data_IF_850283756339
#
_entry.id   IF_850283756339
#
_cell.length_a   1.000
_cell.length_b   1.000
_cell.length_c   1.000
_cell.angle_alpha   90.00
_cell.angle_beta   90.00
_cell.angle_gamma   90.00
#
_symmetry.space_group_name_H-M   'P 1'
#
loop_
_entity.id
_entity.type
_entity.pdbx_description
1 polymer ?
#
# COMPACT_ATOMS: atom_id res chain seq x y z
N UNK A 1 27.64 56.78 28.90
CA UNK A 1 26.76 57.53 29.55
C UNK A 1 25.39 56.63 29.40
N UNK A 2 25.05 55.92 30.83
CA UNK A 2 23.99 55.80 31.35
C UNK A 2 22.58 56.39 30.94
N UNK A 3 21.14 55.50 30.74
CA UNK A 3 20.77 55.05 31.71
C UNK A 3 19.87 53.52 31.60
N UNK A 4 20.06 53.17 32.95
CA UNK A 4 18.78 52.08 32.72
C UNK A 4 17.64 52.41 33.25
N UNK A 5 16.87 51.55 33.63
CA UNK A 5 15.92 51.37 34.30
C UNK A 5 14.71 50.07 33.50
N UNK A 6 14.95 48.62 34.17
CA UNK A 6 14.01 48.41 35.19
C UNK A 6 13.09 47.78 34.87
N UNK A 7 11.92 46.61 34.71
CA UNK A 7 12.05 45.36 35.20
C UNK A 7 10.40 45.65 36.34
N UNK A 8 9.65 44.49 36.22
CA UNK A 8 8.74 44.11 37.63
C UNK A 8 7.77 42.82 37.12
N UNK A 9 8.14 41.55 37.38
CA UNK A 9 6.93 40.54 37.20
C UNK A 9 6.54 40.48 38.53
N UNK A 10 5.43 39.71 38.95
CA UNK A 10 5.75 38.98 40.24
C UNK A 10 5.27 37.48 39.75
N UNK A 11 5.60 36.76 40.83
CA UNK A 11 5.88 35.20 40.90
C UNK A 11 5.19 34.82 42.15
N UNK A 12 4.77 33.77 42.68
CA UNK A 12 4.43 32.69 43.56
C UNK A 12 3.01 32.72 43.79
N UNK A 13 2.52 31.67 44.27
CA UNK A 13 2.99 30.64 44.89
C UNK A 13 1.74 29.43 44.57
N UNK A 14 2.24 28.13 44.64
CA UNK A 14 1.78 26.87 44.65
C UNK A 14 1.19 26.05 46.16
N UNK A 15 -0.02 25.89 46.32
CA UNK A 15 0.11 24.95 47.11
C UNK A 15 -1.41 23.16 47.10
N UNK A 16 -0.33 22.66 47.54
CA UNK A 16 -0.91 21.23 47.15
C UNK A 16 -2.43 21.15 48.24
N UNK A 17 -2.97 20.06 47.85
CA UNK A 17 -3.67 19.03 48.54
C UNK A 17 -4.47 17.53 47.68
N UNK A 18 -4.10 16.52 48.88
CA UNK A 18 -4.04 15.55 48.66
C UNK A 18 -5.32 14.53 48.05
N UNK A 19 -5.98 13.69 47.75
CA UNK A 19 -6.61 12.24 47.97
C UNK A 19 -7.36 12.45 49.09
N UNK A 20 -8.80 11.84 49.19
CA UNK A 20 -9.61 10.53 48.98
C UNK A 20 -11.09 10.88 49.25
N UNK A 21 -11.96 9.97 49.35
CA UNK A 21 -12.46 8.59 48.16
C UNK A 21 -14.04 8.34 47.85
N UNK A 22 -14.41 8.19 46.96
CA UNK A 22 -15.39 7.14 47.13
C UNK A 22 -16.58 8.15 46.53
N UNK A 23 -17.69 8.01 45.13
CA UNK A 23 -18.44 6.80 44.97
C UNK A 23 -18.96 6.84 43.71
N UNK A 24 -18.79 5.22 43.75
CA UNK A 24 -19.36 4.46 42.58
C UNK A 24 -20.94 4.79 41.42
N UNK A 25 -20.46 5.19 40.43
CA UNK A 25 -21.78 4.99 39.24
C UNK A 25 -21.65 3.83 38.71
N UNK A 26 -22.65 3.07 39.08
CA UNK A 26 -23.05 2.25 38.05
C UNK A 26 -23.48 2.11 36.81
N UNK A 27 -23.05 1.15 35.68
CA UNK A 27 -23.85 1.47 34.13
C UNK A 27 -25.36 0.86 33.91
N UNK A 28 -25.57 1.76 33.07
CA UNK A 28 -26.95 1.24 32.93
C UNK A 28 -26.88 0.13 32.00
N UNK A 29 -27.79 -1.11 32.36
CA UNK A 29 -27.94 -2.40 31.33
C UNK A 29 -28.68 -2.14 30.08
N UNK A 30 -28.27 -2.59 28.82
CA UNK A 30 -28.83 -3.79 27.83
C UNK A 30 -29.87 -2.71 27.54
N UNK A 31 -30.80 -2.48 26.20
CA UNK A 31 -31.86 -2.72 25.41
C UNK A 31 -31.29 -3.15 24.08
N UNK A 32 -31.35 -4.22 23.30
CA UNK A 32 -31.89 -4.86 22.30
C UNK A 32 -31.81 -4.35 21.08
N UNK A 33 -31.03 -5.23 20.11
CA UNK A 33 -31.28 -5.83 18.97
C UNK A 33 -32.24 -4.76 17.95
N UNK A 34 -31.87 -3.95 16.93
CA UNK A 34 -32.61 -3.37 15.49
C UNK A 34 -32.32 -4.24 15.07
N UNK A 35 -33.51 -5.50 14.55
CA UNK A 35 -33.82 -6.23 13.31
C UNK A 35 -34.24 -5.49 12.16
N UNK A 36 -34.19 -5.83 10.84
CA UNK A 36 -34.28 -4.83 9.88
C UNK A 36 -35.59 -4.35 9.33
N UNK A 37 -36.05 -3.49 8.90
CA UNK A 37 -37.20 -3.19 7.88
C UNK A 37 -37.54 -4.21 7.46
N UNK A 38 -38.78 -4.70 7.56
CA UNK A 38 -39.69 -5.64 6.45
C UNK A 38 -40.52 -4.42 5.97
N UNK A 39 -40.24 -4.90 4.49
CA UNK A 39 -41.37 -3.43 3.69
C UNK A 39 -42.83 -4.40 3.62
N UNK A 40 -44.21 -4.27 3.49
CA UNK A 40 -44.84 -4.85 3.04
C UNK A 40 -44.92 -5.20 1.46
N UNK A 41 -45.24 -6.66 1.10
CA UNK A 41 -45.37 -6.46 0.05
C UNK A 41 -46.72 -6.58 -0.81
N UNK A 42 -47.03 -5.48 -1.37
CA UNK A 42 -48.39 -5.97 -1.98
C UNK A 42 -48.33 -6.75 -3.58
N UNK A 43 -49.14 -7.97 -3.46
CA UNK A 43 -49.37 -8.72 -5.07
C UNK A 43 -50.00 -7.63 -5.94
N UNK A 44 -49.45 -7.12 -6.64
CA UNK A 44 -49.94 -6.52 -8.34
C UNK A 44 -50.01 -7.64 -9.27
N UNK A 45 -51.03 -8.89 -9.35
CA UNK A 45 -51.36 -9.80 -10.71
C UNK A 45 -51.02 -8.23 -12.13
N UNK A 46 -50.11 -8.95 -12.71
CA UNK A 46 -49.83 -8.65 -13.70
C UNK A 46 -50.18 -9.91 -14.76
N UNK A 47 -50.71 -10.40 -15.76
CA UNK A 47 -51.04 -11.11 -16.66
C UNK A 47 -49.89 -10.59 -17.52
N UNK A 48 -48.80 -11.48 -17.68
CA UNK A 48 -47.80 -11.71 -18.65
C UNK A 48 -48.22 -12.98 -20.29
N UNK A 49 -48.51 -12.36 -21.15
CA UNK A 49 -47.91 -13.71 -22.32
C UNK A 49 -47.17 -13.77 -21.92
N UNK A 50 -46.74 -15.03 -23.05
CA UNK A 50 -45.68 -15.56 -22.92
C UNK A 50 -44.57 -14.79 -24.47
N UNK A 51 -43.63 -14.31 -24.03
CA UNK A 51 -42.25 -14.18 -24.47
C UNK A 51 -41.09 -14.96 -24.39
N UNK A 52 -40.81 -15.18 -25.31
CA UNK A 52 -39.17 -16.37 -25.52
C UNK A 52 -38.46 -15.80 -24.30
N UNK A 53 -38.47 -17.01 -22.78
CA UNK A 53 -37.55 -16.46 -21.99
C UNK A 53 -36.06 -17.60 -22.16
N UNK A 54 -35.69 -17.90 -23.34
CA UNK A 54 -34.80 -18.92 -23.24
C UNK A 54 -34.02 -18.47 -23.90
N UNK A 55 -34.11 -16.98 -24.81
CA UNK A 55 -32.87 -16.47 -25.27
C UNK A 55 -32.04 -15.66 -24.45
N UNK A 56 -33.23 -15.39 -23.66
CA UNK A 56 -32.13 -13.97 -22.23
C UNK A 56 -31.54 -14.75 -21.11
N UNK A 57 -32.01 -16.01 -20.92
CA UNK A 57 -31.57 -16.82 -19.87
C UNK A 57 -30.16 -17.65 -20.47
N UNK A 58 -30.28 -18.35 -21.28
CA UNK A 58 -28.55 -18.45 -22.35
C UNK A 58 -27.73 -17.18 -22.65
N UNK A 59 -28.01 -15.80 -22.80
CA UNK A 59 -26.97 -15.10 -23.11
C UNK A 59 -26.55 -14.38 -21.69
N UNK A 60 -27.65 -14.60 -20.55
CA UNK A 60 -26.79 -14.43 -19.20
C UNK A 60 -25.97 -15.12 -18.44
N UNK A 61 -26.13 -16.42 -18.99
CA UNK A 61 -25.17 -17.93 -18.42
C UNK A 61 -24.08 -17.93 -19.42
N UNK A 62 -24.31 -17.78 -20.62
CA UNK A 62 -23.19 -17.48 -21.86
C UNK A 62 -21.81 -16.06 -21.10
N UNK A 63 -22.40 -15.18 -20.74
CA UNK A 63 -21.67 -14.02 -19.96
C UNK A 63 -21.07 -14.31 -18.56
N UNK A 64 -21.19 -15.19 -18.15
CA UNK A 64 -21.12 -15.64 -16.87
C UNK A 64 -20.13 -16.05 -17.08
N UNK A 65 -20.11 -17.17 -17.46
CA UNK A 65 -19.41 -18.42 -18.27
C UNK A 65 -18.25 -17.84 -18.49
N UNK A 66 -18.47 -16.63 -19.43
CA UNK A 66 -17.35 -16.08 -19.81
C UNK A 66 -16.33 -14.92 -18.93
N UNK A 67 -16.78 -14.20 -18.26
CA UNK A 67 -16.45 -13.42 -16.83
C UNK A 67 -15.34 -14.68 -15.90
N UNK A 68 -15.99 -15.97 -15.40
CA UNK A 68 -15.59 -16.84 -14.65
C UNK A 68 -14.75 -16.82 -15.47
N UNK A 69 -14.78 -17.27 -16.94
CA UNK A 69 -13.40 -18.02 -17.27
C UNK A 69 -12.05 -17.07 -17.30
N UNK A 70 -12.60 -15.61 -17.31
CA UNK A 70 -11.50 -14.48 -17.37
C UNK A 70 -10.81 -14.35 -15.78
N UNK A 71 -11.49 -14.47 -14.97
CA UNK A 71 -11.02 -14.08 -13.56
C UNK A 71 -10.37 -15.51 -13.56
N UNK A 72 -10.81 -16.51 -13.70
CA UNK A 72 -9.61 -17.75 -13.09
C UNK A 72 -8.45 -17.66 -14.27
N UNK A 73 -8.28 -17.27 -15.57
CA UNK A 73 -7.14 -17.19 -15.80
C UNK A 73 -6.21 -16.10 -15.53
N UNK A 74 -7.09 -14.85 -14.95
CA UNK A 74 -6.23 -13.88 -14.36
C UNK A 74 -5.46 -14.19 -13.02
N UNK A 75 -6.18 -14.92 -12.37
CA UNK A 75 -5.84 -15.75 -11.07
C UNK A 75 -5.09 -16.58 -11.29
N UNK A 76 -4.92 -16.97 -12.28
CA UNK A 76 -3.61 -18.42 -12.43
C UNK A 76 -2.55 -17.59 -12.85
N UNK A 77 -2.47 -16.72 -14.38
CA UNK A 77 -1.47 -15.24 -14.05
C UNK A 77 -0.82 -14.70 -12.91
N UNK A 78 -1.76 -14.67 -12.40
CA UNK A 78 -1.31 -14.04 -10.85
C UNK A 78 0.01 -15.02 -9.67
N UNK A 79 -0.67 -15.90 -9.63
CA UNK A 79 -0.02 -17.00 -9.11
C UNK A 79 0.90 -17.59 -10.17
N UNK A 80 0.95 -17.95 -11.16
CA UNK A 80 2.28 -18.22 -11.77
C UNK A 80 3.60 -16.59 -11.90
N UNK A 81 2.48 -15.83 -11.41
CA UNK A 81 4.01 -14.39 -11.36
C UNK A 81 4.55 -14.70 -10.53
N UNK A 82 3.64 -14.96 -8.87
CA UNK A 82 4.27 -15.23 -7.98
C UNK A 82 5.23 -16.25 -7.33
N UNK A 83 5.24 -17.70 -8.01
CA UNK A 83 5.65 -18.96 -7.91
C UNK A 83 7.22 -18.74 -7.52
N UNK A 84 7.72 -19.83 -6.46
CA UNK A 84 9.41 -19.87 -6.74
C UNK A 84 9.66 -19.36 -5.31
N UNK A 85 11.19 -19.59 -5.43
CA UNK A 85 11.60 -18.86 -4.23
C UNK A 85 12.33 -17.81 -4.15
N UNK A 86 11.82 -16.58 -3.48
CA UNK A 86 12.37 -15.41 -3.55
C UNK A 86 13.67 -15.15 -2.68
N UNK A 87 14.67 -14.23 -2.75
CA UNK A 87 15.43 -14.44 -1.74
C UNK A 87 15.29 -12.40 -1.37
N UNK A 88 15.32 -11.75 -0.45
CA UNK A 88 15.39 -10.63 -0.44
C UNK A 88 15.57 -9.64 1.00
N UNK A 89 15.55 -8.23 1.12
CA UNK A 89 15.26 -7.73 2.61
C UNK A 89 14.19 -6.99 2.22
N UNK A 90 13.40 -7.08 3.71
CA UNK A 90 12.45 -6.45 4.08
C UNK A 90 12.85 -5.23 5.00
N UNK A 91 12.84 -3.81 4.27
CA UNK A 91 13.38 -2.39 4.88
C UNK A 91 11.98 -2.07 5.23
N UNK A 92 12.16 -1.37 6.95
CA UNK A 92 11.11 -0.85 7.82
C UNK A 92 11.55 0.92 7.49
N UNK A 93 11.04 2.01 7.07
CA UNK A 93 11.37 2.83 7.19
C UNK A 93 10.39 3.80 8.27
N UNK A 94 10.57 4.85 8.79
CA UNK A 94 9.90 5.82 9.22
C UNK A 94 8.74 7.00 8.53
N UNK A 95 8.02 7.99 8.21
CA UNK A 95 7.41 8.66 7.53
C UNK A 95 8.20 9.28 6.86
N UNK A 96 9.60 9.49 7.15
CA UNK A 96 10.38 10.87 6.66
C UNK A 96 11.35 9.97 5.49
N UNK A 97 10.90 8.70 5.50
CA UNK A 97 11.70 7.91 4.65
C UNK A 97 13.58 7.73 5.54
N UNK A 98 13.58 7.39 6.63
CA UNK A 98 14.69 7.26 7.53
C UNK A 98 14.73 5.76 7.78
N UNK A 99 15.87 4.75 7.27
CA UNK A 99 15.89 3.37 7.73
C UNK A 99 16.25 3.40 9.04
N UNK A 100 14.69 2.53 9.61
CA UNK A 100 14.77 1.60 10.41
C UNK A 100 15.62 0.26 11.12
N UNK A 101 15.15 -0.56 10.40
CA UNK A 101 15.63 -1.52 10.12
C UNK A 101 15.53 -2.51 8.94
N UNK A 102 16.60 -3.32 8.70
CA UNK A 102 16.49 -4.30 7.64
C UNK A 102 16.97 -5.68 7.88
N UNK A 103 16.24 -6.34 7.63
CA UNK A 103 16.11 -8.02 7.60
C UNK A 103 15.92 -8.52 6.35
N UNK A 104 17.04 -9.84 6.67
CA UNK A 104 16.74 -10.64 5.37
C UNK A 104 16.14 -12.09 5.49
N UNK A 105 15.13 -11.48 4.51
CA UNK A 105 13.94 -12.74 4.03
C UNK A 105 14.39 -13.52 2.96
N UNK A 106 13.11 -14.74 3.23
CA UNK A 106 13.52 -15.74 1.84
C UNK A 106 12.14 -15.65 2.00
N UNK A 107 11.19 -16.00 0.73
CA UNK A 107 9.52 -16.22 0.53
C UNK A 107 9.64 -17.63 -0.50
N UNK A 108 8.83 -18.55 0.11
CA UNK A 108 8.71 -19.92 -0.85
C UNK A 108 7.12 -19.48 -1.28
N UNK A 109 6.97 -19.71 -2.69
CA UNK A 109 5.78 -19.41 -3.07
C UNK A 109 5.28 -20.54 -4.13
N UNK A 110 3.93 -21.51 -3.47
CA UNK A 110 3.67 -22.40 -4.58
C UNK A 110 2.12 -22.36 -4.66
N UNK A 111 1.54 -23.40 -5.41
CA UNK A 111 0.62 -23.70 -5.87
C UNK A 111 -0.28 -24.72 -5.41
N UNK A 112 -1.48 -24.89 -4.99
CA UNK A 112 -2.32 -25.84 -5.27
C UNK A 112 -3.77 -25.86 -5.70
N UNK A 113 -4.34 -27.15 -5.75
CA UNK A 113 -5.60 -26.79 -6.39
C UNK A 113 -5.65 -26.30 -8.07
N UNK A 114 -6.54 -26.54 -8.74
CA UNK A 114 -7.01 -26.42 -9.97
C UNK A 114 -8.12 -25.43 -10.35
N UNK A 115 -7.79 -24.36 -11.78
CA UNK A 115 -8.93 -23.81 -11.77
C UNK A 115 -9.66 -22.72 -10.58
N UNK A 116 -10.70 -23.07 -10.22
CA UNK A 116 -11.50 -22.37 -9.58
C UNK A 116 -10.99 -22.10 -7.76
N UNK A 117 -10.59 -23.80 -8.07
CA UNK A 117 -9.91 -23.96 -6.45
C UNK A 117 -8.37 -23.92 -6.27
N UNK A 118 -7.73 -23.03 -7.62
CA UNK A 118 -6.26 -22.75 -7.58
C UNK A 118 -6.22 -21.63 -6.53
N UNK A 119 -5.16 -22.38 -5.07
CA UNK A 119 -4.79 -21.25 -4.12
C UNK A 119 -3.21 -20.72 -4.08
N UNK A 120 -2.70 -19.71 -4.17
CA UNK A 120 -1.52 -19.70 -3.65
C UNK A 120 -0.94 -19.79 -2.31
N UNK A 121 0.02 -20.54 -1.91
CA UNK A 121 0.42 -20.70 -0.59
C UNK A 121 1.96 -20.29 -0.30
N UNK A 122 1.99 -19.41 0.65
CA UNK A 122 3.36 -18.80 0.77
C UNK A 122 4.17 -18.83 1.96
N UNK A 123 4.89 -19.19 2.60
CA UNK A 123 5.53 -19.30 3.65
C UNK A 123 6.82 -18.58 3.63
N UNK A 124 7.00 -17.52 4.34
CA UNK A 124 7.80 -16.11 4.75
C UNK A 124 8.86 -16.93 6.00
N UNK A 125 10.09 -17.03 5.56
CA UNK A 125 11.34 -17.22 6.00
C UNK A 125 12.19 -15.92 6.90
N UNK A 126 12.18 -15.83 7.98
CA UNK A 126 13.00 -14.02 8.60
C UNK A 126 14.16 -14.76 9.82
N UNK A 127 15.45 -14.06 9.16
CA UNK A 127 16.29 -14.63 9.79
C UNK A 127 16.54 -13.69 10.30
N UNK A 128 16.93 -14.44 12.04
CA UNK A 128 16.93 -14.12 13.75
C UNK A 128 18.14 -13.37 13.82
N UNK A 129 18.30 -12.29 14.52
CA UNK A 129 19.65 -11.95 15.33
C UNK A 129 20.45 -13.67 16.10
N UNK A 130 21.41 -13.40 15.93
CA UNK A 130 22.19 -14.39 16.45
C UNK A 130 22.59 -14.30 17.68
N UNK A 131 22.55 -14.87 18.49
CA UNK A 131 22.34 -14.94 20.38
C UNK A 131 23.78 -14.41 20.50
N UNK A 132 24.78 -15.37 19.80
CA UNK A 132 26.39 -15.44 19.63
C UNK A 132 26.72 -15.38 18.39
N UNK A 133 28.12 -15.12 18.14
CA UNK A 133 29.01 -14.88 16.90
C UNK A 133 29.49 -15.99 16.40
N UNK A 134 29.23 -17.09 17.26
CA UNK A 134 29.23 -18.71 16.76
C UNK A 134 27.78 -19.53 16.10
N UNK A 135 27.00 -19.35 16.41
CA UNK A 135 25.82 -19.67 16.14
C UNK A 135 25.27 -19.61 14.75
N UNK A 136 24.42 -20.74 14.53
CA UNK A 136 24.34 -21.43 13.02
C UNK A 136 22.87 -20.52 12.58
N UNK A 137 22.99 -19.73 11.51
CA UNK A 137 21.76 -18.89 11.22
C UNK A 137 20.30 -19.81 11.39
N UNK A 138 19.69 -18.74 12.12
CA UNK A 138 18.74 -18.96 12.35
C UNK A 138 17.15 -18.54 11.84
N UNK A 139 16.49 -19.09 11.06
CA UNK A 139 14.96 -18.41 10.30
C UNK A 139 13.56 -19.08 10.65
N UNK A 140 13.00 -17.94 10.94
CA UNK A 140 11.37 -18.01 11.77
C UNK A 140 10.67 -18.01 10.79
N UNK A 141 9.91 -19.15 10.32
CA UNK A 141 8.45 -19.26 9.38
C UNK A 141 7.40 -18.89 9.56
N UNK A 142 7.04 -17.89 8.98
CA UNK A 142 5.14 -17.39 8.59
C UNK A 142 4.60 -17.89 8.07
N UNK A 143 3.55 -18.30 8.01
CA UNK A 143 2.84 -18.92 6.69
C UNK A 143 1.50 -17.77 6.85
N UNK A 144 1.92 -17.33 5.32
CA UNK A 144 1.32 -16.51 4.57
C UNK A 144 0.04 -16.85 4.70
N UNK A 145 -1.37 -16.09 4.79
CA UNK A 145 -2.76 -16.65 4.63
C UNK A 145 -2.71 -16.74 2.91
N UNK A 146 -3.80 -17.71 2.74
CA UNK A 146 -3.63 -18.44 1.44
C UNK A 146 -4.18 -17.61 0.81
N UNK A 147 -3.71 -17.58 -0.61
CA UNK A 147 -4.36 -16.45 -1.54
C UNK A 147 -5.15 -17.26 -2.88
N UNK A 148 -6.72 -17.58 -2.74
CA UNK A 148 -7.42 -18.00 -4.03
C UNK A 148 -8.57 -17.25 -4.04
N UNK A 149 -9.33 -17.41 -5.27
CA UNK A 149 -10.05 -16.60 -6.20
C UNK A 149 -11.12 -15.93 -4.52
N UNK A 150 -11.59 -16.24 -3.95
CA UNK A 150 -12.50 -15.47 -2.83
C UNK A 150 -11.82 -14.44 -1.88
N UNK A 151 -10.50 -15.14 -1.62
CA UNK A 151 -9.71 -13.94 -1.04
C UNK A 151 -9.34 -12.60 -1.85
N UNK A 152 -8.68 -13.21 -3.07
CA UNK A 152 -8.60 -11.89 -3.95
C UNK A 152 -9.72 -10.90 -4.16
N UNK A 153 -10.79 -11.23 -4.41
CA UNK A 153 -11.51 -10.83 -4.99
C UNK A 153 -12.39 -9.89 -3.69
N UNK A 154 -12.72 -10.42 -2.46
CA UNK A 154 -13.75 -10.54 -1.43
C UNK A 154 -12.81 -9.65 0.06
N UNK A 155 -11.33 -10.21 0.19
CA UNK A 155 -10.15 -9.83 1.06
C UNK A 155 -9.43 -8.45 0.43
N UNK A 156 -8.78 -8.70 -0.51
CA UNK A 156 -7.81 -7.99 -0.97
C UNK A 156 -7.89 -6.92 -1.89
N UNK A 157 -9.17 -7.37 -2.67
CA UNK A 157 -9.61 -6.30 -3.87
C UNK A 157 -8.59 -6.17 -5.05
N UNK A 158 -7.65 -7.37 -5.27
CA UNK A 158 -6.50 -7.37 -6.26
C UNK A 158 -6.97 -6.19 -7.47
N UNK A 159 -5.71 -5.91 -7.40
CA UNK A 159 -5.58 -5.08 -8.74
C UNK A 159 -4.17 -5.92 -9.41
N UNK A 160 -4.79 -6.20 -10.34
CA UNK A 160 -3.48 -7.01 -11.47
C UNK A 160 -3.24 -6.78 -12.72
N UNK A 161 -1.79 -6.25 -12.88
CA UNK A 161 -1.76 -6.02 -14.55
C UNK A 161 -0.67 -7.67 -15.00
N UNK A 162 -1.63 -7.97 -15.94
CA UNK A 162 -0.96 -9.22 -16.29
C UNK A 162 0.62 -9.19 -16.95
N UNK A 163 0.18 -8.07 -18.48
CA UNK A 163 0.85 -8.16 -19.29
C UNK A 163 2.79 -7.04 -18.49
N UNK A 164 1.86 -5.97 -17.83
CA UNK A 164 2.99 -4.72 -16.92
C UNK A 164 3.85 -5.63 -15.89
N UNK A 165 3.35 -6.99 -15.39
CA UNK A 165 3.58 -7.43 -14.13
C UNK A 165 3.58 -6.37 -13.07
N UNK A 166 2.66 -5.84 -12.63
CA UNK A 166 2.32 -5.33 -11.44
C UNK A 166 1.01 -5.75 -10.83
N UNK A 167 1.08 -5.31 -9.43
CA UNK A 167 -0.43 -6.06 -8.65
C UNK A 167 -0.52 -4.83 -7.41
N UNK A 168 -1.40 -4.80 -7.30
CA UNK A 168 -1.91 -4.04 -5.85
C UNK A 168 -2.68 -5.08 -4.81
N UNK A 169 -2.74 -5.19 -3.59
CA UNK A 169 -3.58 -5.98 -2.78
C UNK A 169 -3.53 -5.25 -1.42
N UNK A 170 -4.68 -5.63 -1.11
CA UNK A 170 -4.79 -5.36 0.52
C UNK A 170 -4.94 -6.02 1.49
N UNK A 171 -4.19 -5.95 3.09
CA UNK A 171 -4.36 -6.60 4.02
C UNK A 171 -5.47 -6.25 4.99
N UNK A 172 -5.95 -7.03 5.72
CA UNK A 172 -6.68 -6.93 6.81
C UNK A 172 -6.30 -6.04 8.00
N UNK A 173 -4.94 -6.38 8.30
CA UNK A 173 -3.84 -6.20 9.23
C UNK A 173 -2.37 -6.23 8.77
N UNK A 174 -1.98 -5.45 9.68
CA UNK A 174 -0.29 -5.24 9.42
C UNK A 174 0.52 -6.91 10.51
N UNK A 175 -0.04 -7.97 10.94
CA UNK A 175 0.31 -8.88 11.63
C UNK A 175 1.52 -9.31 11.02
N UNK A 176 1.30 -9.97 9.77
CA UNK A 176 2.81 -10.79 8.98
C UNK A 176 3.81 -9.71 9.29
N UNK A 177 3.54 -8.36 8.64
CA UNK A 177 4.85 -7.47 8.86
C UNK A 177 5.28 -7.01 10.03
N UNK A 178 4.27 -6.75 11.21
CA UNK A 178 4.89 -7.10 12.69
C UNK A 178 5.37 -8.20 13.24
N UNK A 179 5.48 -9.31 12.63
CA UNK A 179 6.46 -10.62 12.68
C UNK A 179 7.67 -10.48 12.26
N UNK A 180 7.53 -9.98 11.13
CA UNK A 180 9.25 -9.91 10.49
C UNK A 180 9.68 -8.57 11.04
N UNK A 181 9.19 -7.84 11.94
CA UNK A 181 9.95 -6.71 12.58
C UNK A 181 10.51 -7.26 14.07
N UNK A 182 9.60 -8.22 14.40
CA UNK A 182 9.67 -8.82 15.84
C UNK A 182 10.43 -9.64 15.62
N UNK A 183 10.61 -10.71 14.68
CA UNK A 183 11.28 -12.18 14.84
C UNK A 183 12.71 -12.02 14.23
N UNK A 184 12.84 -10.53 13.26
CA UNK A 184 13.94 -9.90 12.99
C UNK A 184 14.81 -8.96 13.27
N UNK A 185 14.28 -8.76 13.88
CA UNK A 185 14.81 -7.64 15.37
C UNK A 185 15.15 -7.80 16.88
N UNK A 186 14.19 -8.82 17.26
CA UNK A 186 14.11 -9.38 18.68
C UNK A 186 14.79 -10.81 18.81
N UNK A 187 14.38 -11.78 17.83
CA UNK A 187 14.65 -13.19 17.20
C UNK A 187 13.94 -14.07 18.51
N UNK A 188 14.04 -15.15 19.50
CA UNK A 188 13.69 -16.13 20.20
C UNK A 188 13.32 -15.03 21.40
N UNK A 189 14.44 -14.14 22.01
CA UNK A 189 14.27 -13.22 22.76
C UNK A 189 12.92 -12.12 22.76
N UNK A 190 11.76 -12.49 21.94
CA UNK A 190 10.63 -11.88 21.83
C UNK A 190 9.70 -12.03 23.12
N UNK A 191 9.56 -11.24 24.40
CA UNK A 191 8.30 -11.41 24.65
C UNK A 191 6.80 -11.57 24.89
N UNK A 192 6.67 -11.43 23.75
CA UNK A 192 5.22 -10.81 23.57
C UNK A 192 4.63 -9.59 23.94
N UNK A 193 5.36 -8.89 24.65
CA UNK A 193 5.18 -7.46 24.60
C UNK A 193 4.54 -6.51 23.85
N UNK A 194 3.51 -6.10 24.18
CA UNK A 194 2.56 -5.25 23.21
C UNK A 194 3.57 -4.10 22.16
N UNK A 195 4.24 -3.47 23.07
CA UNK A 195 5.75 -2.86 22.81
C UNK A 195 6.70 -2.69 23.18
N UNK A 196 7.82 -3.26 22.47
CA UNK A 196 8.68 -3.47 23.52
C UNK A 196 9.52 -2.05 22.96
N UNK A 197 10.52 -1.67 24.38
CA UNK A 197 11.21 -0.54 24.45
C UNK A 197 12.41 -0.26 22.79
N UNK A 198 12.18 0.59 22.15
CA UNK A 198 12.92 1.41 21.03
C UNK A 198 12.54 0.16 19.48
N UNK A 199 11.63 -0.39 19.71
CA UNK A 199 11.25 -1.03 18.31
C UNK A 199 10.08 -0.15 17.74
N UNK A 200 9.47 -0.04 16.90
CA UNK A 200 8.22 0.58 15.94
C UNK A 200 7.84 -0.50 15.59
N UNK A 201 6.63 -0.60 16.02
CA UNK A 201 5.72 -1.89 15.66
C UNK A 201 4.54 -1.23 15.09
N UNK A 202 3.75 -1.64 13.62
CA UNK A 202 2.62 -1.50 13.47
C UNK A 202 1.63 -1.47 14.56
N UNK A 203 0.58 -0.17 13.89
CA UNK A 203 -0.66 -0.23 14.80
C UNK A 203 -1.68 -1.72 14.35
N UNK A 204 -2.00 -2.19 15.82
CA UNK A 204 -2.51 -3.49 15.87
C UNK A 204 -4.13 -3.31 15.42
N UNK A 205 -4.55 -2.46 15.09
CA UNK A 205 -6.00 -1.90 14.04
C UNK A 205 -5.30 -0.83 13.10
N UNK A 206 -4.85 -0.76 12.10
CA UNK A 206 -4.45 0.34 11.12
C UNK A 206 -5.34 0.60 10.57
N UNK A 207 -5.68 1.74 9.75
CA UNK A 207 -7.19 2.07 8.71
C UNK A 207 -6.70 1.26 7.72
N UNK A 208 -5.25 1.62 7.09
CA UNK A 208 -5.12 0.87 5.65
C UNK A 208 -3.58 0.39 6.10
N UNK A 209 -4.06 -0.87 5.28
CA UNK A 209 -2.57 -1.74 4.83
C UNK A 209 -2.86 -1.82 3.21
N UNK A 210 -1.87 -1.34 2.64
CA UNK A 210 -1.80 -1.71 0.75
C UNK A 210 -0.48 -1.77 0.65
N UNK A 211 -0.46 -2.95 0.24
CA UNK A 211 0.43 -3.56 -1.16
C UNK A 211 1.14 -3.04 -2.36
N UNK A 212 1.83 -2.29 -2.95
CA UNK A 212 1.73 -2.49 -4.40
C UNK A 212 3.10 -2.75 -4.71
N UNK A 213 3.28 -3.73 -5.70
CA UNK A 213 4.13 -4.88 -6.42
C UNK A 213 4.39 -4.50 -7.76
N UNK A 214 5.71 -4.03 -8.26
CA UNK A 214 6.77 -3.63 -9.53
C UNK A 214 7.14 -4.43 -9.47
N UNK A 215 6.98 -5.26 -10.72
CA UNK A 215 8.31 -5.92 -11.41
C UNK A 215 9.26 -5.68 -12.28
N UNK A 216 11.01 -5.67 -11.79
CA UNK A 216 11.75 -4.50 -12.67
C UNK A 216 11.97 -5.23 -14.73
N UNK A 217 12.25 -4.38 -15.18
CA UNK A 217 12.03 -4.41 -16.76
C UNK A 217 13.36 -5.72 -16.94
N UNK A 218 14.30 -5.31 -16.43
CA UNK A 218 15.42 -6.18 -17.18
C UNK A 218 15.71 -7.71 -16.02
N UNK A 219 15.24 -7.76 -14.92
CA UNK A 219 16.08 -9.25 -13.66
C UNK A 219 14.40 -9.43 -13.37
N UNK A 220 14.59 -10.63 -12.81
CA UNK A 220 13.51 -11.28 -11.74
C UNK A 220 13.47 -10.99 -10.71
N UNK A 221 13.43 -9.49 -10.27
CA UNK A 221 13.60 -8.98 -9.56
C UNK A 221 11.80 -8.42 -8.92
N UNK A 222 11.38 -7.82 -7.85
CA UNK A 222 10.03 -7.11 -7.38
C UNK A 222 10.43 -6.27 -6.47
N UNK A 223 9.44 -5.32 -6.28
CA UNK A 223 9.76 -4.62 -5.07
C UNK A 223 8.32 -4.52 -4.55
N UNK A 224 8.19 -5.35 -3.19
CA UNK A 224 6.69 -5.08 -2.97
C UNK A 224 6.37 -4.09 -1.83
N UNK A 225 5.82 -2.68 -1.45
CA UNK A 225 5.69 -1.76 -1.42
C UNK A 225 4.65 -2.03 -0.29
N UNK A 226 4.98 -1.17 1.11
CA UNK A 226 3.51 -1.47 2.20
C UNK A 226 3.41 -0.04 2.53
N UNK A 227 2.13 0.74 2.13
CA UNK A 227 2.10 1.63 3.53
C UNK A 227 1.12 0.93 4.49
N UNK A 228 1.28 1.65 5.56
CA UNK A 228 0.68 1.51 6.74
C UNK A 228 0.22 2.65 7.30
N UNK A 229 -1.13 2.73 7.26
CA UNK A 229 -1.71 4.10 7.87
C UNK A 229 -2.58 3.49 9.01
N UNK A 230 -1.93 4.53 10.77
CA UNK A 230 -2.50 4.32 11.55
C UNK A 230 -4.22 4.09 11.79
N UNK A 231 -5.09 3.81 13.18
CA UNK A 231 -6.12 3.76 12.69
C UNK A 231 -6.55 5.07 12.73
N UNK A 232 -5.99 7.00 12.98
CA UNK A 232 -6.46 7.77 12.67
C UNK A 232 -6.61 8.48 11.11
N UNK A 233 -6.06 7.66 10.71
CA UNK A 233 -5.80 7.27 8.83
C UNK A 233 -4.01 8.55 8.28
N UNK A 234 -3.23 8.37 9.48
CA UNK A 234 -2.30 9.05 9.48
C UNK A 234 -1.18 7.96 8.93
N UNK A 235 -0.01 8.48 7.88
CA UNK A 235 1.02 7.24 7.57
C UNK A 235 1.82 7.37 9.10
N UNK A 236 1.94 5.64 9.11
CA UNK A 236 2.84 5.52 10.41
C UNK A 236 4.27 4.84 10.08
N UNK A 237 4.48 4.34 9.02
CA UNK A 237 5.71 3.44 8.52
C UNK A 237 5.50 3.29 7.04
N UNK A 238 6.26 3.12 6.29
CA UNK A 238 6.46 2.51 5.06
C UNK A 238 7.72 1.51 5.01
N UNK A 239 6.94 0.51 4.14
CA UNK A 239 8.02 -1.30 4.16
C UNK A 239 8.41 -1.60 3.13
N UNK A 240 9.31 -2.05 2.53
CA UNK A 240 9.70 -2.51 1.04
C UNK A 240 10.47 -3.64 1.42
N UNK A 241 9.63 -4.89 0.42
CA UNK A 241 10.87 -5.79 0.45
C UNK A 241 11.08 -6.01 -0.80
N UNK A 242 12.69 -6.06 -1.17
CA UNK A 242 13.35 -6.29 -2.44
C UNK A 242 13.92 -7.56 -3.10
N UNK A 243 13.24 -8.32 -3.42
CA UNK A 243 13.04 -9.78 -3.84
C UNK A 243 13.74 -10.09 -5.59
N UNK A 244 14.77 -10.93 -5.22
CA UNK A 244 14.79 -11.72 -6.22
C UNK A 244 14.75 -13.30 -6.24
N UNK A 245 14.36 -12.99 -7.40
CA UNK A 245 13.78 -15.33 -7.64
C UNK A 245 14.82 -15.96 -8.15
N UNK A 246 15.04 -16.66 -7.90
CA UNK A 246 15.99 -17.70 -7.69
C UNK A 246 15.95 -18.67 -6.87
N UNK A 247 17.50 -19.54 -6.75
CA UNK A 247 17.72 -20.80 -6.04
C UNK A 247 17.95 -20.36 -4.63
N UNK A 248 18.09 -20.74 -3.18
CA UNK A 248 18.24 -20.77 -2.24
C UNK A 248 19.26 -20.05 -1.68
N UNK A 249 20.25 -19.83 -2.68
CA UNK A 249 21.86 -19.75 -2.32
C UNK A 249 22.04 -18.43 -3.00
N UNK A 250 20.95 -17.24 -3.54
CA UNK A 250 21.67 -16.47 -3.95
C UNK A 250 21.85 -15.53 -3.47
N UNK A 251 22.45 -14.38 -4.00
CA UNK A 251 22.76 -13.29 -2.23
C UNK A 251 21.90 -12.24 -2.67
N UNK A 252 21.06 -11.88 -1.29
CA UNK A 252 19.87 -10.73 -1.24
C UNK A 252 20.24 -9.49 -2.59
N UNK A 253 19.41 -9.32 -3.32
CA UNK A 253 19.47 -7.92 -3.83
C UNK A 253 19.59 -6.26 -3.31
N UNK A 254 20.48 -5.80 -3.80
CA UNK A 254 20.69 -4.55 -2.44
C UNK A 254 19.99 -3.50 -3.43
N UNK A 255 19.83 -2.30 -2.71
CA UNK A 255 20.16 -1.04 -3.21
C UNK A 255 21.53 -0.55 -3.57
N UNK A 256 21.72 0.45 -4.58
CA UNK A 256 22.84 1.18 -4.45
C UNK A 256 23.48 2.23 -3.51
N UNK A 257 24.01 1.71 -2.28
CA UNK A 257 23.89 3.06 -1.29
C UNK A 257 24.67 3.60 -1.54
N UNK A 258 25.45 4.27 -2.42
CA UNK A 258 26.09 5.29 -3.11
C UNK A 258 25.47 6.48 -3.70
N UNK A 259 23.60 6.22 -4.16
CA UNK A 259 22.99 7.14 -4.72
C UNK A 259 22.16 7.51 -3.39
N UNK A 260 22.25 7.25 -2.04
CA UNK A 260 21.31 7.33 -1.00
C UNK A 260 21.46 8.70 -0.58
N UNK A 261 22.38 9.88 -1.19
CA UNK A 261 22.55 11.34 -0.60
C UNK A 261 22.06 11.94 -1.55
N UNK A 262 21.06 12.17 -2.66
CA UNK A 262 20.43 12.45 -3.98
C UNK A 262 19.17 11.70 -3.92
N UNK A 263 18.09 11.42 -3.17
CA UNK A 263 17.12 10.59 -3.87
C UNK A 263 15.76 11.01 -4.35
N UNK A 264 16.35 12.89 -4.64
CA UNK A 264 15.65 13.14 -5.22
C UNK A 264 15.60 13.12 -6.78
N UNK A 265 16.97 13.56 -7.26
CA UNK A 265 17.33 13.94 -8.70
C UNK A 265 16.66 12.42 -9.47
N UNK A 266 16.74 11.35 -9.24
CA UNK A 266 16.10 10.31 -10.15
C UNK A 266 14.86 10.41 -10.60
N UNK A 267 13.97 11.34 -10.20
CA UNK A 267 12.61 11.79 -10.01
C UNK A 267 12.80 13.12 -10.46
N UNK A 268 13.44 13.99 -10.96
CA UNK A 268 13.21 15.27 -11.64
C UNK A 268 13.68 15.24 -12.97
N UNK A 269 12.73 16.65 -13.61
CA UNK A 269 12.92 16.22 -15.07
C UNK A 269 11.24 16.07 -15.66
N UNK A 270 11.10 16.02 -17.04
CA UNK A 270 10.08 15.64 -18.05
C UNK A 270 9.54 14.05 -18.35
N UNK A 271 8.96 13.30 -17.73
CA UNK A 271 8.44 11.82 -17.80
C UNK A 271 7.40 11.69 -19.03
N UNK A 272 7.43 11.02 -19.95
CA UNK A 272 6.85 10.82 -20.78
C UNK A 272 6.20 9.07 -21.05
N UNK A 273 5.11 8.52 -20.87
CA UNK A 273 4.77 7.24 -21.32
C UNK A 273 3.39 7.20 -21.49
N UNK A 274 3.00 5.79 -20.68
CA UNK A 274 1.70 5.57 -20.47
C UNK A 274 0.91 5.26 -19.62
N UNK A 275 -0.49 5.03 -19.27
CA UNK A 275 -1.18 4.54 -17.82
C UNK A 275 -1.98 3.49 -18.28
N UNK A 276 -2.36 2.81 -18.12
CA UNK A 276 -3.76 1.90 -18.11
C UNK A 276 -4.22 1.67 -16.60
N UNK A 277 -5.37 2.04 -16.66
CA UNK A 277 -6.38 1.62 -15.39
C UNK A 277 -7.09 0.75 -15.53
N UNK A 278 -6.99 -0.24 -14.34
CA UNK A 278 -7.99 -1.20 -13.85
C UNK A 278 -8.53 -1.06 -13.02
N UNK A 279 -9.87 -1.58 -12.99
CA UNK A 279 -10.80 -2.17 -11.72
C UNK A 279 -10.64 -3.01 -10.99
N UNK A 280 -10.32 -2.09 -9.70
CA UNK A 280 -10.16 -3.90 -8.56
C UNK A 280 -11.24 -4.78 -8.47
N UNK A 281 -10.81 -5.77 -7.96
CA UNK A 281 -11.73 -7.32 -8.37
C UNK A 281 -10.59 -8.29 -9.60
N UNK A 282 -10.90 -9.05 -8.75
CA UNK A 282 -10.00 -9.97 -9.66
C UNK A 282 -10.24 -10.19 -11.38
N UNK A 283 -11.70 -9.82 -11.42
CA UNK A 283 -12.03 -9.87 -13.40
C UNK A 283 -11.14 -8.41 -13.86
N UNK A 284 -10.97 -7.19 -13.15
CA UNK A 284 -9.40 -6.42 -13.55
C UNK A 284 -10.16 -5.88 -14.75
N UNK A 285 -11.02 -5.06 -15.15
CA UNK A 285 -11.73 -4.45 -16.35
C UNK A 285 -11.00 -3.13 -16.82
N UNK A 286 -10.76 -3.51 -17.24
CA UNK A 286 -9.62 -2.14 -18.51
C UNK A 286 -10.60 -1.00 -18.30
N UNK A 287 -10.88 -0.06 -17.43
CA UNK A 287 -11.33 0.99 -17.79
C UNK A 287 -10.99 2.39 -18.30
N UNK A 288 -9.30 2.80 -18.23
CA UNK A 288 -8.88 3.71 -18.98
C UNK A 288 -7.14 3.68 -19.87
N UNK A 289 -7.20 3.73 -20.70
CA UNK A 289 -5.71 3.88 -21.11
C UNK A 289 -5.25 5.27 -21.39
N UNK A 290 -4.01 5.94 -21.32
CA UNK A 290 -3.70 7.25 -21.68
C UNK A 290 -2.21 7.58 -22.12
N UNK A 291 -2.33 8.38 -22.82
CA UNK A 291 -0.70 8.81 -22.75
C UNK A 291 -1.00 10.38 -21.54
N UNK A 292 0.93 9.85 -21.02
CA UNK A 292 1.53 10.71 -19.99
C UNK A 292 2.41 11.20 -20.04
N UNK A 293 2.21 12.60 -19.55
CA UNK A 293 3.46 13.40 -19.53
C UNK A 293 3.62 14.27 -17.97
N UNK A 294 4.41 13.50 -17.28
CA UNK A 294 4.95 13.85 -15.85
C UNK A 294 6.14 14.74 -15.48
N UNK A 295 5.72 16.29 -15.30
CA UNK A 295 6.85 16.49 -14.66
C UNK A 295 7.33 17.05 -13.46
N UNK A 296 8.56 16.65 -13.04
CA UNK A 296 8.62 17.31 -11.88
C UNK A 296 9.92 18.11 -11.64
N UNK A 297 9.98 19.40 -11.13
CA UNK A 297 11.14 20.36 -11.23
C UNK A 297 11.26 21.10 -9.88
N UNK A 298 12.39 21.68 -9.41
CA UNK A 298 12.65 22.89 -8.82
C UNK A 298 12.61 24.10 -9.22
N UNK A 299 11.98 24.52 -8.82
CA UNK A 299 12.13 26.36 -9.34
C UNK A 299 13.30 26.75 -8.95
N UNK A 300 13.94 28.19 -9.21
CA UNK A 300 14.72 28.88 -8.51
C UNK A 300 14.47 29.50 -7.26
N UNK A 301 13.73 29.23 -6.75
CA UNK A 301 13.32 30.00 -5.41
C UNK A 301 13.56 28.18 -4.45
N UNK A 302 13.71 27.34 -5.08
CA UNK A 302 13.68 26.14 -4.05
C UNK A 302 12.63 25.49 -3.79
N UNK A 303 10.92 25.91 -4.41
CA UNK A 303 10.01 25.11 -4.62
C UNK A 303 10.24 24.18 -5.84
N UNK A 304 9.31 23.15 -5.34
CA UNK A 304 9.23 22.09 -6.13
C UNK A 304 7.94 22.29 -6.71
N UNK A 305 7.74 22.05 -8.27
CA UNK A 305 6.49 22.13 -9.15
C UNK A 305 6.30 20.76 -9.45
N UNK A 306 4.99 20.42 -9.39
CA UNK A 306 4.31 18.68 -10.33
C UNK A 306 4.09 18.68 -11.28
N UNK A 307 3.78 18.68 -12.36
CA UNK A 307 2.27 18.69 -13.37
C UNK A 307 2.34 17.30 -14.02
N UNK A 308 1.06 16.78 -13.91
CA UNK A 308 0.53 15.23 -14.42
C UNK A 308 -0.19 15.97 -15.72
N UNK A 309 -0.34 15.42 -17.06
CA UNK A 309 -0.82 15.62 -17.84
C UNK A 309 -1.41 14.21 -18.63
N UNK A 310 -2.60 13.74 -18.42
CA UNK A 310 -3.01 12.51 -19.06
C UNK A 310 -3.93 12.85 -19.78
N UNK A 311 -3.89 12.30 -21.03
CA UNK A 311 -4.84 12.23 -22.13
C UNK A 311 -5.06 10.99 -22.76
N UNK A 312 -5.91 10.75 -22.63
CA UNK A 312 -7.29 9.43 -23.48
C UNK A 312 -6.78 8.85 -24.82
N UNK A 313 -6.68 7.34 -25.00
CA UNK A 313 -5.89 6.87 -25.96
C UNK A 313 -7.06 7.32 -27.51
N UNK A 314 -8.41 7.60 -26.97
CA UNK A 314 -9.40 8.29 -27.94
C UNK A 314 -8.95 10.09 -28.46
N UNK A 315 -8.08 10.62 -27.60
CA UNK A 315 -7.55 12.03 -27.68
C UNK A 315 -8.81 12.83 -27.43
N UNK A 316 -9.64 12.58 -26.97
CA UNK A 316 -11.27 13.36 -26.32
C UNK A 316 -10.95 13.80 -25.12
N UNK A 317 -10.16 13.70 -24.20
CA UNK A 317 -9.90 14.02 -22.52
C UNK A 317 -8.57 13.93 -22.50
N UNK A 318 -8.27 15.35 -22.19
CA UNK A 318 -6.88 15.64 -21.72
C UNK A 318 -7.05 15.70 -20.29
N UNK A 319 -6.51 15.72 -19.12
CA UNK A 319 -6.72 16.52 -17.66
C UNK A 319 -5.39 16.60 -17.70
N UNK A 320 -5.16 17.79 -16.98
CA UNK A 320 -4.11 18.06 -16.17
C UNK A 320 -4.03 18.48 -15.11
N UNK A 321 -3.15 18.44 -13.67
CA UNK A 321 -3.28 18.50 -12.70
C UNK A 321 -1.79 18.79 -11.91
N UNK A 322 -1.79 20.20 -11.20
CA UNK A 322 -0.14 20.64 -10.89
C UNK A 322 -0.82 21.00 -9.74
N UNK A 323 0.76 20.43 -9.52
CA UNK A 323 0.72 20.39 -7.76
C UNK A 323 1.94 21.32 -7.38
N UNK A 324 2.25 22.67 -6.28
CA UNK A 324 3.20 22.82 -5.84
C UNK A 324 3.76 22.40 -4.36
N UNK A 325 4.93 22.22 -4.22
CA UNK A 325 5.25 22.06 -2.72
C UNK A 325 6.64 22.60 -2.44
N UNK A 326 7.10 21.68 -1.14
CA UNK A 326 8.35 21.96 -0.58
C UNK A 326 9.31 20.73 -0.05
N UNK A 327 10.37 20.58 -0.16
CA UNK A 327 11.13 19.65 0.12
C UNK A 327 11.54 19.74 1.39
N UNK A 328 11.75 18.71 2.91
CA UNK A 328 12.04 18.37 3.79
C UNK A 328 12.96 17.18 3.59
N UNK A 329 14.43 17.39 4.21
CA UNK A 329 15.18 15.83 3.92
C UNK A 329 14.79 15.16 2.46
N UNK A 330 14.04 13.90 2.79
CA UNK A 330 13.73 12.70 2.19
C UNK A 330 12.07 12.86 1.70
N UNK A 331 11.56 13.87 2.46
CA UNK A 331 9.72 14.21 2.19
C UNK A 331 9.45 15.12 1.00
N UNK A 332 8.47 15.44 0.51
CA UNK A 332 8.06 16.31 -0.39
C UNK A 332 6.56 16.61 0.17
N UNK A 333 6.15 17.87 0.69
CA UNK A 333 5.27 18.13 0.95
C UNK A 333 4.47 19.06 -0.01
N UNK A 334 3.19 18.80 -0.45
CA UNK A 334 2.63 19.38 -1.69
C UNK A 334 1.18 20.33 -0.91
N UNK A 335 0.93 21.45 -1.57
CA UNK A 335 0.14 22.26 -0.67
C UNK A 335 -1.77 21.66 -0.99
N UNK A 336 -1.52 20.41 -1.55
CA UNK A 336 -3.22 20.24 -1.47
C UNK A 336 -2.99 19.15 0.02
N UNK A 337 -1.73 18.93 0.65
CA UNK A 337 -1.90 17.76 1.78
C UNK A 337 -1.52 16.01 1.14
N UNK A 338 -0.49 16.20 0.02
CA UNK A 338 -0.33 15.50 -0.61
C UNK A 338 1.43 15.02 -0.24
N UNK A 339 1.94 14.03 -0.09
CA UNK A 339 2.68 13.98 0.20
C UNK A 339 4.17 12.82 -0.31
N UNK A 340 4.97 12.97 -0.93
CA UNK A 340 6.27 12.11 -1.42
C UNK A 340 7.16 11.66 -0.43
N UNK A 341 7.65 10.35 0.00
CA UNK A 341 8.45 10.07 0.84
C UNK A 341 9.68 9.38 -0.04
N UNK A 342 10.84 9.71 -0.05
CA UNK A 342 11.73 9.63 -1.42
C UNK A 342 12.84 8.75 -0.33
N UNK A 343 12.90 7.47 -1.18
CA UNK A 343 13.25 6.24 -0.44
C UNK A 343 14.84 5.58 -1.04
N UNK A 344 15.85 5.15 -0.53
CA UNK A 344 16.79 4.46 -1.32
C UNK A 344 16.08 3.84 -2.39
N UNK A 345 17.22 3.68 -3.92
CA UNK A 345 16.67 3.04 -4.81
C UNK A 345 15.89 3.27 -5.97
N UNK A 346 15.86 4.87 -6.11
CA UNK A 346 15.14 5.68 -6.93
C UNK A 346 13.65 4.92 -6.79
N UNK A 347 13.44 4.91 -5.31
CA UNK A 347 11.80 4.67 -4.83
C UNK A 347 11.50 5.18 -4.40
N UNK A 348 10.17 6.24 -5.22
CA UNK A 348 9.07 6.97 -3.88
C UNK A 348 7.66 6.61 -3.68
N UNK A 349 7.45 7.18 -2.32
CA UNK A 349 6.35 6.54 -1.98
C UNK A 349 5.08 7.61 -1.99
N UNK A 350 3.80 7.49 -2.15
CA UNK A 350 3.08 8.85 -2.33
C UNK A 350 1.88 8.72 -1.60
N UNK A 351 1.65 9.37 -0.86
CA UNK A 351 0.38 9.27 0.03
C UNK A 351 -0.50 10.36 0.71
N UNK A 352 -2.03 11.01 0.93
CA UNK A 352 -2.36 11.69 1.68
C UNK A 352 -1.59 11.82 2.71
N UNK A 353 -1.24 13.22 3.22
CA UNK A 353 -1.30 13.83 5.05
C UNK A 353 -2.13 13.17 5.52
N UNK A 354 -3.19 13.29 5.32
CA UNK A 354 -4.30 12.48 6.34
C UNK A 354 -5.19 11.89 5.43
N UNK A 355 -5.85 10.75 5.38
CA UNK A 355 -6.98 10.35 4.85
C UNK A 355 -8.36 10.29 5.92
N UNK A 356 -8.11 10.30 6.90
CA UNK A 356 -9.48 10.66 7.60
C UNK A 356 -10.29 11.60 7.62
N UNK A 357 -9.26 13.20 7.31
CA UNK A 357 -10.03 14.35 6.18
C UNK A 357 -10.25 14.04 5.05
N UNK A 358 -9.83 13.24 3.93
CA UNK A 358 -10.62 13.11 2.95
C UNK A 358 -11.25 12.42 2.91
N UNK A 359 -11.94 11.34 3.84
CA UNK A 359 -13.05 10.86 4.17
C UNK A 359 -13.97 11.79 4.41
N UNK A 360 -13.69 12.36 5.26
CA UNK A 360 -14.69 13.86 6.37
C UNK A 360 -14.94 14.25 5.34
N UNK A 361 -13.81 14.81 4.51
CA UNK A 361 -14.81 15.68 2.93
C UNK A 361 -15.69 15.15 1.43
N UNK A 362 -15.67 13.60 2.08
CA UNK A 362 -16.52 12.78 1.06
C UNK A 362 -15.44 12.43 -0.12
N UNK A 363 -13.56 12.81 -0.21
CA UNK A 363 -13.22 12.85 -1.59
C UNK A 363 -12.55 11.57 -1.53
N UNK A 364 -12.07 11.25 -2.98
CA UNK A 364 -11.47 10.76 -3.24
C UNK A 364 -9.88 10.16 -3.02
N UNK A 365 -8.73 9.68 -2.75
CA UNK A 365 -8.05 9.80 -2.56
C UNK A 365 -6.92 8.56 -3.08
N UNK A 366 -6.01 8.70 -3.55
CA UNK A 366 -4.44 7.43 -3.75
C UNK A 366 -3.58 7.39 -3.46
N UNK A 367 -2.83 6.28 -3.09
CA UNK A 367 -1.52 5.60 -2.76
C UNK A 367 -1.19 5.71 -3.88
N UNK A 368 0.64 6.15 -3.81
CA UNK A 368 1.56 5.59 -5.33
C UNK A 368 2.84 4.69 -4.67
N UNK A 369 3.26 4.03 -4.86
CA UNK A 369 4.59 3.81 -5.84
C UNK A 369 5.04 3.56 -6.80
N UNK A 370 6.41 4.80 -6.79
CA UNK A 370 7.26 4.51 -7.77
C UNK A 370 8.61 3.98 -8.02
N UNK A 371 9.31 3.54 -9.16
CA UNK A 371 10.49 2.83 -9.16
C UNK A 371 11.34 3.22 -10.34
N UNK A 372 12.25 4.61 -10.19
CA UNK A 372 13.04 4.84 -11.31
C UNK A 372 14.20 3.91 -11.29
N UNK A 373 13.99 2.66 -11.94
CA UNK A 373 15.32 1.50 -12.19
C UNK A 373 16.49 1.95 -12.44
N UNK A 374 16.33 3.16 -13.72
CA UNK A 374 17.05 3.77 -14.43
C UNK A 374 17.38 5.13 -14.48
N UNK A 375 18.48 5.92 -14.94
CA UNK A 375 18.12 7.34 -14.68
C UNK A 375 17.10 7.59 -15.97
N UNK A 376 17.02 6.85 -16.83
CA UNK A 376 16.08 7.19 -17.83
C UNK A 376 14.45 6.15 -17.96
N UNK A 377 14.67 5.55 -17.17
CA UNK A 377 12.64 4.48 -16.90
C UNK A 377 12.42 3.82 -15.67
N UNK A 378 10.95 4.50 -15.16
CA UNK A 378 10.43 4.62 -14.05
C UNK A 378 9.19 3.49 -14.40
N UNK A 379 8.57 2.98 -13.02
CA UNK A 379 7.53 2.33 -13.38
C UNK A 379 6.43 3.36 -11.82
N UNK A 380 5.35 3.66 -12.32
CA UNK A 380 4.52 3.77 -11.07
C UNK A 380 3.15 3.09 -11.11
N UNK A 381 2.84 2.72 -9.68
CA UNK A 381 1.62 1.65 -9.59
C UNK A 381 1.02 2.72 -8.35
N UNK A 382 -0.30 3.32 -8.81
CA UNK A 382 -1.13 4.05 -8.39
C UNK A 382 -2.92 3.58 -7.74
N UNK A 383 -2.80 3.70 -6.36
CA UNK A 383 -4.19 2.75 -5.94
C UNK A 383 -5.53 3.65 -5.57
N UNK A 384 -6.14 3.53 -6.34
CA UNK A 384 -7.14 4.74 -6.12
C UNK A 384 -8.67 4.66 -5.10
N UNK A 385 -9.09 5.09 -3.85
CA UNK A 385 -9.71 4.65 -2.98
C UNK A 385 -11.06 5.87 -3.54
N UNK A 386 -11.70 5.36 -2.78
CA UNK A 386 -13.37 6.30 -2.75
C UNK A 386 -13.31 7.07 -1.79
N UNK A 387 -14.11 7.87 -1.28
CA UNK A 387 -14.79 9.03 -0.60
C UNK A 387 -15.15 7.39 1.18
N UNK A 388 -14.95 6.03 0.73
CA UNK A 388 -15.45 5.54 1.96
C UNK A 388 -13.79 4.74 2.65
N UNK A 389 -12.98 5.11 1.50
CA UNK A 389 -11.94 4.38 1.90
C UNK A 389 -11.68 2.64 1.40
N UNK A 390 -12.37 2.36 0.16
CA UNK A 390 -12.48 1.49 -0.59
C UNK A 390 -11.73 1.53 -1.45
N UNK A 391 -10.66 0.14 -2.01
CA UNK A 391 -10.26 0.42 -3.22
C UNK A 391 -11.09 0.19 -4.83
N UNK A 392 -11.11 1.06 -5.40
CA UNK A 392 -11.76 1.26 -6.98
C UNK A 392 -10.95 0.95 -8.08
N UNK A 393 -9.89 0.94 -7.80
CA UNK A 393 -9.13 0.74 -9.16
C UNK A 393 -7.54 0.89 -8.88
N UNK A 394 -6.69 0.46 -9.63
CA UNK A 394 -5.21 1.03 -9.83
C UNK A 394 -4.92 1.42 -11.29
N UNK A 395 -3.68 2.11 -11.09
CA UNK A 395 -2.90 3.31 -12.24
C UNK A 395 -1.81 2.47 -12.60
N UNK A 396 -1.54 1.62 -13.76
CA UNK A 396 0.14 1.66 -13.84
C UNK A 396 0.34 2.43 -15.02
N UNK A 397 1.89 2.97 -14.40
CA UNK A 397 2.32 3.97 -15.46
C UNK A 397 3.98 3.46 -16.10
N UNK A 398 4.32 3.61 -17.10
CA UNK A 398 5.69 3.21 -17.74
C UNK A 398 6.31 3.95 -18.14
N UNK A 399 7.18 4.57 -18.13
CA UNK A 399 7.91 6.30 -18.23
C UNK A 399 8.86 6.03 -18.65
N UNK A 400 9.57 6.96 -19.81
CA UNK A 400 10.81 7.29 -19.60
C UNK A 400 11.30 8.44 -19.85
N UNK A 401 12.50 8.93 -18.91
CA UNK A 401 12.92 10.39 -19.07
C UNK A 401 12.95 11.19 -20.31
N UNK A 402 12.68 12.05 -20.40
CA UNK A 402 13.24 12.90 -21.90
C UNK A 402 14.27 14.06 -21.90
#
# INVERSE_FOLDING_TARGET
>A
MATALSSILPAVVAAHSTVSPSKAHKPPATLRFLKPFNRPLVPSIHRRSPISASAAATVEDERQNDEESVSIDVLRRFINLNLGYWTGYFHQFDCNGDLLHKISTKLSASSYGEDELMSLIQSLYIKQPPLSTSDPEEWFEYKIKETNMFTVDKYQQICFFPIEKAFALRYQTAGMLETVIRQGVLGEDDTGEESPRNLKLPSRRPAIVCENCIFSFEKDVRVRAFHIMNPQGILEMLLLFLEERGSKDNPHPSFDESKDLDRITPHLGTWKGRSITKRSGVYGATIAEASTVATLEINGDGQLAQEVRCTSDGGDVTTSVSWMGSICNNTISFDGGYKFTLLPGGIYMGCPSDIAKSVQESMCFHLELCWAESTVKRQRLVRTYDAEGLAVSSTYFCETKQ
#
